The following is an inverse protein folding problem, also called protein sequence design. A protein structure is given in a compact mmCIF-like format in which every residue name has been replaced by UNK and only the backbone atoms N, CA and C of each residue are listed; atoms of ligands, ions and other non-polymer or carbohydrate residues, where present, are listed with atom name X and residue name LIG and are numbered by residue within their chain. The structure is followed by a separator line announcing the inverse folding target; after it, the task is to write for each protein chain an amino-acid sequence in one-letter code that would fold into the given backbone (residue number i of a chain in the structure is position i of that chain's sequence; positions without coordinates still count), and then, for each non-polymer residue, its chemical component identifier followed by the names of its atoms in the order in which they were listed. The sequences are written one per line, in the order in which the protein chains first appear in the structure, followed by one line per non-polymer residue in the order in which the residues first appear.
data_IF_707632088982
#
_entry.id   IF_707632088982
#
_cell.length_a   1.000
_cell.length_b   1.000
_cell.length_c   1.000
_cell.angle_alpha   90.00
_cell.angle_beta   90.00
_cell.angle_gamma   90.00
#
_symmetry.space_group_name_H-M   'P 1'
#
loop_
_entity.id
_entity.type
_entity.pdbx_description
1 polymer ?
#
# COMPACT_ATOMS: atom_id res chain seq x y z
N UNK A 1 39.45 -57.65 -2.04
CA UNK A 1 38.80 -58.09 -0.97
C UNK A 1 40.13 -56.97 -0.03
N UNK A 2 39.12 -55.50 0.70
CA UNK A 2 40.10 -54.68 1.92
C UNK A 2 40.32 -53.29 1.12
N UNK A 3 39.52 -51.89 0.88
CA UNK A 3 39.06 -51.12 1.54
C UNK A 3 40.32 -50.59 2.14
N UNK A 4 40.00 -48.87 2.19
CA UNK A 4 40.22 -48.00 2.15
C UNK A 4 41.33 -47.76 3.37
N UNK A 5 42.12 -46.19 2.91
CA UNK A 5 41.84 -45.16 3.35
C UNK A 5 42.69 -43.96 3.86
N UNK A 6 42.86 -42.44 3.36
CA UNK A 6 43.16 -41.45 3.52
C UNK A 6 44.56 -40.85 3.81
N UNK A 7 45.13 -40.14 2.91
CA UNK A 7 44.96 -38.41 2.76
C UNK A 7 45.90 -37.60 3.73
N UNK A 8 46.02 -36.91 2.44
CA UNK A 8 46.85 -35.48 3.07
C UNK A 8 47.40 -34.84 2.35
N UNK A 9 47.54 -33.24 2.35
CA UNK A 9 48.59 -32.47 1.56
C UNK A 9 47.72 -30.62 0.99
N UNK A 10 47.49 -30.39 1.73
CA UNK A 10 47.60 -28.52 2.24
C UNK A 10 46.56 -28.11 0.68
N UNK A 11 45.66 -27.64 0.76
CA UNK A 11 44.99 -26.10 -0.59
C UNK A 11 45.30 -24.79 0.73
N UNK A 12 46.10 -23.81 0.32
CA UNK A 12 46.35 -22.33 0.51
C UNK A 12 44.33 -21.94 0.51
N UNK A 13 44.02 -21.54 1.90
CA UNK A 13 43.11 -20.82 1.81
C UNK A 13 43.21 -19.51 1.44
N UNK A 14 43.30 -19.10 0.05
CA UNK A 14 42.98 -17.08 0.11
C UNK A 14 42.06 -16.46 0.41
N UNK A 15 42.07 -16.14 2.05
CA UNK A 15 40.80 -15.12 2.17
C UNK A 15 40.63 -14.09 1.53
N UNK A 16 39.92 -13.74 0.78
CA UNK A 16 39.85 -12.33 0.12
C UNK A 16 38.32 -12.15 0.71
N UNK A 17 39.06 -10.73 1.74
CA UNK A 17 37.82 -10.18 2.49
C UNK A 17 37.25 -9.54 0.99
N UNK A 18 35.79 -9.66 1.59
CA UNK A 18 34.59 -8.82 0.54
C UNK A 18 34.60 -7.22 0.49
N UNK A 19 34.68 -6.53 -0.19
CA UNK A 19 34.97 -4.90 0.07
C UNK A 19 33.73 -4.74 0.93
N UNK A 20 33.17 -3.86 1.66
CA UNK A 20 32.39 -3.55 2.04
C UNK A 20 31.94 -2.04 1.20
N UNK A 21 31.04 -2.24 0.56
CA UNK A 21 30.17 -0.94 -0.22
C UNK A 21 29.99 -1.62 -1.42
N UNK A 22 28.86 -2.27 -1.24
CA UNK A 22 28.24 -2.77 -2.65
C UNK A 22 27.02 -1.49 -2.79
N UNK A 23 27.41 -0.56 -3.47
CA UNK A 23 26.89 0.35 -4.63
C UNK A 23 26.65 -0.73 -5.26
N UNK A 24 24.86 -0.71 -5.27
CA UNK A 24 24.57 -1.59 -6.84
C UNK A 24 24.45 -0.61 -7.73
N UNK A 25 25.20 -0.82 -9.07
CA UNK A 25 25.36 -0.09 -10.03
C UNK A 25 23.98 0.27 -10.45
N UNK A 26 23.43 1.87 -10.88
CA UNK A 26 22.13 1.79 -11.50
C UNK A 26 21.40 1.06 -12.33
N UNK A 27 22.23 -0.04 -13.20
CA UNK A 27 22.27 -1.35 -14.24
C UNK A 27 21.72 -2.09 -13.00
N UNK A 28 22.52 -3.16 -12.70
CA UNK A 28 22.10 -3.95 -11.52
C UNK A 28 20.86 -4.06 -10.87
N UNK A 29 20.40 -2.36 -10.37
CA UNK A 29 19.00 -1.72 -9.85
C UNK A 29 17.61 -2.29 -11.39
N UNK A 30 18.12 -1.84 -12.03
CA UNK A 30 17.13 -2.36 -12.94
C UNK A 30 16.41 -3.29 -13.53
N UNK A 31 17.17 -4.62 -13.22
CA UNK A 31 17.44 -6.17 -13.54
C UNK A 31 16.98 -6.87 -12.38
N UNK A 32 16.68 -6.02 -10.97
CA UNK A 32 16.11 -6.93 -10.35
C UNK A 32 14.85 -6.30 -10.10
N UNK A 33 13.73 -7.62 -9.77
CA UNK A 33 12.33 -6.62 -8.91
C UNK A 33 12.19 -6.34 -7.90
N UNK A 34 11.53 -5.00 -7.72
CA UNK A 34 11.53 -4.19 -6.95
C UNK A 34 11.05 -4.67 -5.65
N UNK A 35 11.78 -4.70 -4.35
CA UNK A 35 11.28 -4.61 -2.85
C UNK A 35 10.39 -3.93 -2.37
N UNK A 36 8.81 -4.27 -2.06
CA UNK A 36 7.91 -3.19 -1.63
C UNK A 36 7.69 -3.87 -0.31
N UNK A 37 7.20 -3.28 0.68
CA UNK A 37 7.10 -3.84 2.13
C UNK A 37 5.73 -2.85 2.39
N UNK A 38 4.73 -3.81 2.93
CA UNK A 38 3.48 -3.00 3.37
C UNK A 38 3.89 -3.07 4.67
N UNK A 39 3.34 -1.60 5.03
CA UNK A 39 3.72 -0.79 6.26
C UNK A 39 2.02 0.13 6.74
N UNK A 40 2.24 -0.09 7.87
CA UNK A 40 1.44 1.46 8.70
C UNK A 40 2.15 1.62 9.98
N UNK A 41 2.78 1.28 10.78
CA UNK A 41 3.36 1.06 11.78
C UNK A 41 4.54 1.92 11.20
N UNK A 42 5.39 2.97 12.24
CA UNK A 42 6.06 3.99 11.95
C UNK A 42 7.46 2.83 12.02
N UNK A 43 8.02 2.00 12.60
CA UNK A 43 9.00 0.88 12.67
C UNK A 43 8.97 0.06 11.35
N UNK A 44 8.00 0.17 10.96
CA UNK A 44 7.74 -0.68 9.12
C UNK A 44 7.98 0.25 8.27
N UNK A 45 8.03 1.82 8.76
CA UNK A 45 8.00 2.97 7.76
C UNK A 45 9.20 3.38 7.69
N UNK A 46 10.19 2.97 8.90
CA UNK A 46 11.72 2.92 9.43
C UNK A 46 12.33 2.00 8.50
N UNK A 47 12.06 0.77 8.50
CA UNK A 47 12.91 -0.62 7.70
C UNK A 47 12.62 -0.49 6.15
N UNK A 48 10.86 0.03 5.72
CA UNK A 48 11.13 0.85 4.24
C UNK A 48 11.78 1.48 3.57
N UNK A 49 12.31 2.48 4.61
CA UNK A 49 13.22 3.81 3.81
C UNK A 49 15.00 3.12 4.04
N UNK A 50 14.88 1.76 4.98
CA UNK A 50 16.33 1.78 5.32
C UNK A 50 16.26 0.61 4.31
N UNK A 51 15.54 -0.15 3.60
CA UNK A 51 15.91 -1.79 3.43
C UNK A 51 15.27 -1.99 2.52
N UNK A 52 14.51 -1.33 2.11
CA UNK A 52 13.65 -1.66 0.90
C UNK A 52 13.62 -0.34 -0.34
N UNK A 53 13.08 -1.13 -1.84
CA UNK A 53 13.16 0.01 -2.72
C UNK A 53 11.86 0.71 -2.48
N UNK A 54 10.73 0.57 -1.99
CA UNK A 54 9.77 1.49 -1.47
C UNK A 54 8.89 0.86 -0.39
N UNK A 55 7.27 1.34 0.04
CA UNK A 55 6.64 1.41 0.67
C UNK A 55 5.56 0.94 -0.05
N UNK A 56 4.83 0.43 0.79
CA UNK A 56 3.43 0.05 0.20
C UNK A 56 2.33 0.32 0.98
N UNK A 57 1.45 1.56 0.85
CA UNK A 57 0.62 1.38 2.46
C UNK A 57 -0.37 0.93 2.04
N UNK A 58 -1.44 0.33 3.05
CA UNK A 58 -2.28 -0.55 3.16
C UNK A 58 -3.76 0.13 2.85
N UNK A 59 -4.60 -0.34 2.03
CA UNK A 59 -5.50 0.24 1.53
C UNK A 59 -6.69 1.04 2.11
N UNK A 60 -6.37 0.95 3.72
CA UNK A 60 -7.08 2.22 4.76
C UNK A 60 -6.41 3.64 4.99
N UNK A 61 -5.28 3.37 4.77
CA UNK A 61 -4.14 4.81 4.96
C UNK A 61 -4.66 5.82 4.33
N UNK A 62 -5.09 6.76 5.10
CA UNK A 62 -5.45 8.10 4.35
C UNK A 62 -4.68 8.71 4.05
N UNK A 63 -4.50 9.62 2.69
CA UNK A 63 -3.38 10.81 2.49
C UNK A 63 -2.96 11.36 3.41
N UNK A 64 -3.60 11.82 4.31
CA UNK A 64 -3.46 12.22 5.74
C UNK A 64 -1.93 11.83 6.42
N UNK A 65 -2.42 10.54 6.41
CA UNK A 65 -1.50 9.32 7.76
C UNK A 65 -0.17 9.14 6.74
N UNK A 66 -0.60 8.97 5.19
CA UNK A 66 0.20 8.72 4.79
C UNK A 66 1.66 9.79 4.49
N UNK A 67 1.11 11.06 4.46
CA UNK A 67 1.95 12.29 4.80
C UNK A 67 2.29 12.96 5.46
N UNK A 68 1.69 12.69 6.96
CA UNK A 68 2.37 13.01 7.99
C UNK A 68 2.78 12.24 9.11
N UNK A 69 2.49 10.75 8.96
CA UNK A 69 3.23 9.67 9.50
C UNK A 69 4.31 8.92 8.79
N UNK A 70 3.55 8.24 7.89
CA UNK A 70 3.96 7.18 6.88
C UNK A 70 5.29 7.60 6.34
N UNK A 71 5.35 8.88 5.43
CA UNK A 71 6.81 9.05 4.54
C UNK A 71 7.62 9.81 5.46
N UNK A 72 7.40 10.10 6.47
CA UNK A 72 8.15 10.81 7.15
C UNK A 72 9.30 10.13 8.24
N UNK A 73 8.48 8.98 8.46
CA UNK A 73 9.16 7.72 8.67
C UNK A 73 9.69 6.97 8.05
N UNK A 74 9.70 6.84 6.92
CA UNK A 74 10.15 6.15 5.71
C UNK A 74 11.14 7.05 5.35
N UNK A 75 11.57 7.94 5.18
CA UNK A 75 12.45 9.35 5.52
C UNK A 75 13.70 9.02 6.23
N UNK A 76 13.26 9.17 7.70
CA UNK A 76 14.51 8.57 8.77
C UNK A 76 14.60 7.45 8.40
N UNK A 77 14.04 6.27 7.77
CA UNK A 77 14.89 5.06 7.84
C UNK A 77 15.96 5.08 6.18
N UNK A 78 15.78 5.85 4.97
CA UNK A 78 15.99 6.42 4.05
C UNK A 78 17.25 7.12 4.70
N UNK A 79 17.12 7.44 5.53
CA UNK A 79 18.61 8.69 5.93
C UNK A 79 19.42 8.00 6.30
N UNK A 80 19.28 6.66 7.60
CA UNK A 80 20.02 5.88 8.04
C UNK A 80 21.21 4.84 7.16
N UNK A 81 20.21 4.98 5.74
CA UNK A 81 20.89 3.76 4.45
C UNK A 81 21.56 4.85 3.43
N UNK A 82 21.85 6.23 4.25
CA UNK A 82 22.36 7.69 2.92
C UNK A 82 21.47 7.57 2.22
N UNK A 83 20.20 7.27 1.61
CA UNK A 83 19.30 7.65 0.54
C UNK A 83 18.16 8.53 1.00
N UNK A 84 17.76 9.37 -0.02
CA UNK A 84 16.52 10.27 -0.19
C UNK A 84 14.81 9.06 -0.02
N UNK A 85 14.64 10.35 -0.04
CA UNK A 85 12.50 9.46 0.39
C UNK A 85 12.30 9.50 -1.12
N UNK A 86 12.83 10.19 -2.13
CA UNK A 86 12.18 10.24 -3.54
C UNK A 86 12.89 9.73 -4.21
N UNK A 87 14.03 8.14 -3.91
CA UNK A 87 14.28 7.13 -4.15
C UNK A 87 13.45 6.05 -3.86
N UNK A 88 12.49 6.22 -2.65
CA UNK A 88 11.86 5.05 -2.86
C UNK A 88 10.57 5.51 -3.67
N UNK A 89 10.09 3.69 -3.84
CA UNK A 89 8.57 3.61 -4.46
C UNK A 89 7.10 3.96 -3.64
N UNK A 90 6.33 4.65 -3.84
CA UNK A 90 5.50 4.74 -2.70
C UNK A 90 4.36 4.30 -3.43
N UNK A 91 3.91 2.67 -3.42
CA UNK A 91 3.21 2.10 -4.71
C UNK A 91 1.41 2.19 -3.35
N UNK A 92 0.89 2.88 -3.69
CA UNK A 92 -0.77 2.68 -3.23
C UNK A 92 -1.34 1.50 -3.55
N UNK A 93 -2.46 1.43 -2.95
CA UNK A 93 -3.74 0.69 -3.17
C UNK A 93 -4.96 1.09 -2.91
N UNK A 94 -5.45 2.32 -3.18
CA UNK A 94 -6.64 2.64 -2.40
C UNK A 94 -7.68 1.76 -3.10
N UNK A 95 -8.47 2.29 -1.82
CA UNK A 95 -10.68 1.57 -1.58
C UNK A 95 -10.57 2.39 -2.98
N UNK A 96 -11.83 1.72 -3.79
CA UNK A 96 -12.04 2.04 -5.08
C UNK A 96 -13.93 2.00 -5.26
N UNK A 97 -14.85 2.81 -4.90
CA UNK A 97 -16.28 2.65 -5.35
C UNK A 97 -16.35 3.58 -7.01
N UNK A 98 -16.57 2.46 -7.67
CA UNK A 98 -17.16 3.48 -8.95
C UNK A 98 -18.21 2.39 -9.44
N UNK A 99 -19.12 3.37 -9.98
CA UNK A 99 -20.44 3.14 -10.66
C UNK A 99 -20.60 3.71 -12.09
N UNK A 100 -21.38 3.54 -12.78
CA UNK A 100 -21.87 3.78 -14.38
C UNK A 100 -22.80 5.09 -13.68
N UNK A 101 -23.65 4.17 -13.09
CA UNK A 101 -25.28 5.38 -12.59
C UNK A 101 -25.59 5.16 -11.06
N UNK A 102 -26.21 5.70 -10.33
CA UNK A 102 -26.42 5.82 -8.80
C UNK A 102 -26.82 4.50 -8.12
N UNK A 103 -27.43 3.36 -8.90
CA UNK A 103 -27.53 2.49 -8.43
C UNK A 103 -26.36 1.68 -8.04
N UNK A 104 -25.48 1.61 -9.29
CA UNK A 104 -24.57 0.77 -9.64
C UNK A 104 -23.67 1.10 -8.49
N UNK A 105 -23.28 2.56 -8.17
CA UNK A 105 -22.57 3.51 -7.06
C UNK A 105 -22.94 2.55 -5.71
N UNK A 106 -24.38 3.04 -5.68
CA UNK A 106 -24.73 2.88 -4.08
C UNK A 106 -24.34 1.03 -3.66
N UNK A 107 -24.34 0.09 -4.84
CA UNK A 107 -23.96 -1.24 -4.25
C UNK A 107 -22.22 -1.10 -3.75
N UNK A 108 -21.73 -0.28 -5.22
CA UNK A 108 -19.95 -0.56 -4.61
C UNK A 108 -19.80 0.46 -3.13
N UNK A 109 -20.51 1.37 -3.04
CA UNK A 109 -20.48 2.37 -2.10
C UNK A 109 -20.54 1.05 -1.02
N UNK A 110 -21.51 0.37 -0.61
CA UNK A 110 -22.19 -0.77 0.11
C UNK A 110 -21.04 -1.67 0.41
N UNK A 111 -20.63 -2.13 -0.36
CA UNK A 111 -19.26 -2.94 -0.25
C UNK A 111 -18.03 -2.32 0.27
N UNK A 112 -17.91 -1.02 -0.51
CA UNK A 112 -16.51 -0.69 0.35
C UNK A 112 -16.67 0.04 1.69
N UNK A 113 -17.92 0.51 1.93
CA UNK A 113 -17.98 0.67 3.86
C UNK A 113 -18.10 -0.92 4.33
N UNK A 114 -18.44 -1.57 3.77
CA UNK A 114 -18.05 -3.15 4.59
C UNK A 114 -16.91 -3.01 4.83
N UNK A 115 -16.24 -2.92 3.91
CA UNK A 115 -14.91 -3.07 3.92
C UNK A 115 -13.77 -2.26 4.90
N UNK A 116 -14.09 -0.98 4.75
CA UNK A 116 -13.93 -0.16 5.98
C UNK A 116 -14.08 -0.79 7.12
N UNK A 117 -15.44 -1.24 7.20
CA UNK A 117 -15.57 -1.50 8.56
C UNK A 117 -15.27 -2.71 9.31
N UNK A 118 -14.81 -3.53 8.67
CA UNK A 118 -14.11 -5.06 8.68
C UNK A 118 -12.58 -4.24 9.11
N UNK A 119 -11.88 -3.50 8.46
CA UNK A 119 -10.23 -2.50 9.03
C UNK A 119 -10.45 -2.12 10.18
N UNK A 120 -11.56 -1.23 10.28
CA UNK A 120 -11.90 -0.43 11.19
C UNK A 120 -12.00 -1.20 12.82
N UNK A 121 -12.56 -2.35 12.80
CA UNK A 121 -12.85 -3.33 13.81
C UNK A 121 -11.38 -3.72 14.30
N UNK A 122 -10.31 -3.57 13.56
CA UNK A 122 -9.08 -4.44 13.73
C UNK A 122 -7.99 -3.44 14.53
N UNK A 123 -7.52 -3.73 15.84
CA UNK A 123 -6.50 -2.56 16.30
C UNK A 123 -5.82 -1.90 15.70
N UNK A 124 -5.07 -2.67 15.20
CA UNK A 124 -3.69 -2.09 14.62
C UNK A 124 -3.94 -1.05 13.39
N UNK A 125 -5.00 -0.86 12.99
CA UNK A 125 -5.64 -0.02 12.09
C UNK A 125 -5.65 1.12 12.77
N UNK A 126 -6.19 1.38 14.43
CA UNK A 126 -6.78 2.59 15.26
C UNK A 126 -5.64 4.05 14.72
N UNK A 127 -4.31 4.32 14.61
CA UNK A 127 -3.32 5.49 14.33
C UNK A 127 -4.36 6.01 13.27
N UNK A 128 -4.44 5.32 12.14
CA UNK A 128 -5.03 5.73 10.61
C UNK A 128 -6.34 6.52 11.26
N UNK A 129 -7.16 5.91 11.91
CA UNK A 129 -8.38 6.56 12.69
C UNK A 129 -8.19 7.81 13.50
N UNK A 130 -7.94 7.80 14.41
CA UNK A 130 -7.19 8.48 15.34
C UNK A 130 -6.14 9.70 14.96
N UNK A 131 -5.90 9.85 13.65
CA UNK A 131 -5.48 10.96 12.82
C UNK A 131 -6.57 11.75 12.55
N UNK A 132 -7.71 11.59 12.26
CA UNK A 132 -8.94 12.38 12.34
C UNK A 132 -10.00 12.43 13.17
N UNK A 133 -9.32 11.99 14.25
CA UNK A 133 -10.28 12.07 15.78
C UNK A 133 -11.35 10.84 15.90
N UNK A 134 -11.56 9.61 14.74
CA UNK A 134 -12.26 8.46 14.82
C UNK A 134 -11.95 7.38 15.78
N UNK A 135 -11.13 7.64 16.59
CA UNK A 135 -10.88 6.51 18.03
C UNK A 135 -12.07 6.03 18.13
N UNK A 136 -13.33 6.65 18.44
CA UNK A 136 -14.44 6.33 19.47
C UNK A 136 -15.43 5.23 18.30
N UNK A 137 -15.20 5.89 16.82
CA UNK A 137 -15.28 4.47 15.88
C UNK A 137 -14.69 3.68 15.80
N UNK A 138 -13.28 2.92 15.68
CA UNK A 138 -12.72 2.20 16.06
C UNK A 138 -13.49 1.09 17.22
N UNK A 139 -13.38 1.71 18.27
CA UNK A 139 -13.86 0.97 19.83
C UNK A 139 -14.80 0.53 19.33
N UNK A 140 -16.64 0.90 18.74
CA UNK A 140 -17.58 0.67 18.32
C UNK A 140 -17.44 -0.60 17.50
N UNK A 141 -16.80 -0.63 16.52
CA UNK A 141 -16.40 -1.29 15.58
C UNK A 141 -16.35 -2.32 16.02
N UNK A 142 -15.03 -2.43 17.23
CA UNK A 142 -14.47 -3.78 17.58
C UNK A 142 -15.27 -4.38 18.25
N UNK A 143 -16.45 -3.62 19.13
CA UNK A 143 -17.16 -4.21 19.85
C UNK A 143 -18.15 -5.14 19.07
N UNK A 144 -18.93 -4.47 18.22
CA UNK A 144 -19.71 -5.56 16.88
C UNK A 144 -18.78 -6.39 16.58
N UNK A 145 -17.72 -6.41 16.07
CA UNK A 145 -16.77 -7.76 15.49
C UNK A 145 -16.83 -8.45 16.22
N UNK A 146 -16.35 -8.21 17.69
CA UNK A 146 -16.26 -9.28 18.67
C UNK A 146 -17.92 -10.24 18.87
N UNK A 147 -18.84 -9.03 18.73
CA UNK A 147 -19.87 -9.84 18.98
C UNK A 147 -20.71 -11.16 17.80
N UNK A 148 -19.67 -10.63 16.80
CA UNK A 148 -20.21 -11.53 15.37
C UNK A 148 -21.21 -10.57 14.46
N UNK A 149 -21.58 -9.41 14.93
CA UNK A 149 -22.60 -8.30 14.76
C UNK A 149 -22.12 -7.69 13.16
N UNK A 150 -21.57 -8.39 12.22
CA UNK A 150 -20.74 -7.89 10.77
C UNK A 150 -21.89 -7.14 9.91
N UNK A 151 -22.62 -7.67 10.03
CA UNK A 151 -23.29 -6.88 9.00
C UNK A 151 -24.14 -5.93 9.20
N UNK A 152 -24.09 -5.83 10.55
CA UNK A 152 -24.73 -3.84 11.33
C UNK A 152 -23.73 -2.79 10.53
N UNK A 153 -22.17 -2.86 11.19
CA UNK A 153 -21.40 -2.53 11.27
C UNK A 153 -21.38 -1.87 10.05
N UNK A 154 -20.93 -1.84 8.57
CA UNK A 154 -21.00 -1.01 7.31
C UNK A 154 -22.14 0.59 8.07
N UNK A 155 -23.06 0.13 8.29
CA UNK A 155 -23.85 1.52 8.79
C UNK A 155 -23.47 2.36 9.84
N UNK A 156 -22.54 2.00 10.41
CA UNK A 156 -21.33 3.03 11.29
C UNK A 156 -20.60 3.62 10.67
N UNK A 157 -20.16 3.12 9.44
CA UNK A 157 -19.33 4.12 8.59
C UNK A 157 -20.16 5.80 8.21
N UNK A 158 -20.12 6.75 8.37
CA UNK A 158 -20.06 7.88 7.63
C UNK A 158 -19.76 8.09 6.41
N UNK A 159 -20.51 9.13 5.80
CA UNK A 159 -19.90 9.60 4.09
C UNK A 159 -18.55 10.02 4.55
N UNK A 160 -18.54 11.16 5.52
CA UNK A 160 -17.30 11.56 5.83
C UNK A 160 -15.85 10.62 5.86
N UNK A 161 -15.92 9.55 6.85
CA UNK A 161 -14.91 8.67 6.71
C UNK A 161 -14.60 7.61 5.41
N UNK A 162 -15.72 7.38 4.70
CA UNK A 162 -16.11 6.62 3.31
C UNK A 162 -15.03 7.42 2.51
N UNK A 163 -15.29 8.73 2.12
CA UNK A 163 -14.74 9.89 1.01
C UNK A 163 -13.27 9.87 1.66
N UNK A 164 -13.20 10.35 2.67
CA UNK A 164 -11.74 10.17 2.94
C UNK A 164 -10.62 8.98 2.54
N UNK A 165 -11.30 8.16 3.24
CA UNK A 165 -10.10 6.42 3.12
C UNK A 165 -10.53 6.27 1.28
N UNK A 166 -11.47 6.30 0.82
CA UNK A 166 -12.11 5.45 -0.58
C UNK A 166 -12.00 6.31 -1.26
N UNK A 167 -11.92 6.05 -2.83
CA UNK A 167 -11.87 7.08 -3.97
C UNK A 167 -13.40 6.65 -4.73
N UNK A 168 -14.55 7.04 -4.25
CA UNK A 168 -15.96 7.39 -5.10
C UNK A 168 -16.20 7.88 -6.13
N UNK A 169 -16.67 7.46 -6.67
CA UNK A 169 -17.05 8.33 -8.30
C UNK A 169 -17.65 7.53 -8.92
N UNK A 170 -17.64 8.14 -10.82
CA UNK A 170 -17.65 7.37 -11.75
C UNK A 170 -16.84 6.94 -12.21
N UNK A 171 -16.56 6.45 -13.83
CA UNK A 171 -15.28 5.84 -14.54
C UNK A 171 -14.98 7.43 -14.98
N UNK A 172 -16.00 8.45 -14.96
CA UNK A 172 -15.37 9.97 -16.09
C UNK A 172 -14.59 10.57 -14.89
N UNK A 173 -14.36 10.54 -13.66
CA UNK A 173 -13.88 10.87 -12.67
C UNK A 173 -13.04 10.29 -11.83
N UNK A 174 -13.18 9.46 -11.72
CA UNK A 174 -12.16 8.55 -10.62
C UNK A 174 -10.76 8.75 -11.21
N UNK A 175 -10.47 8.58 -11.91
CA UNK A 175 -9.05 8.86 -12.53
C UNK A 175 -8.12 9.92 -11.93
N UNK A 176 -8.79 10.83 -12.39
CA UNK A 176 -8.89 12.55 -11.89
C UNK A 176 -8.88 12.26 -10.25
N UNK A 177 -9.61 11.74 -9.60
CA UNK A 177 -10.01 12.34 -8.53
C UNK A 177 -8.70 11.13 -7.79
N UNK A 178 -7.88 10.07 -8.20
CA UNK A 178 -7.03 9.45 -7.64
C UNK A 178 -5.98 10.23 -7.78
N UNK A 179 -5.91 11.04 -8.89
CA UNK A 179 -4.71 11.59 -8.75
C UNK A 179 -4.29 13.29 -8.35
N UNK A 180 -5.58 14.05 -7.85
CA UNK A 180 -5.91 14.72 -6.96
C UNK A 180 -5.51 14.15 -5.36
N UNK A 181 -5.70 13.00 -5.16
CA UNK A 181 -5.49 12.85 -4.05
C UNK A 181 -4.12 12.07 -3.71
N UNK A 182 -3.48 11.22 -4.57
CA UNK A 182 -2.39 10.94 -4.42
C UNK A 182 -0.73 11.17 -5.23
N UNK A 183 -1.45 12.02 -6.25
CA UNK A 183 -0.83 11.98 -7.89
C UNK A 183 1.03 13.17 -7.44
N UNK A 184 0.63 13.68 -5.95
CA UNK A 184 2.00 14.52 -5.70
C UNK A 184 2.88 13.43 -4.88
N UNK A 185 2.69 12.63 -4.56
CA UNK A 185 3.81 11.20 -3.67
C UNK A 185 3.58 9.87 -4.42
N UNK A 186 2.14 9.36 -4.39
CA UNK A 186 2.34 8.33 -5.10
C UNK A 186 3.12 8.17 -6.37
N UNK A 187 4.40 6.80 -6.42
CA UNK A 187 5.03 6.68 -7.51
C UNK A 187 4.37 5.61 -8.99
N UNK A 188 3.59 4.74 -7.66
CA UNK A 188 2.77 3.99 -8.58
C UNK A 188 1.57 3.95 -7.95
N UNK A 189 0.21 3.78 -8.49
CA UNK A 189 -0.74 3.47 -8.30
C UNK A 189 -1.37 1.98 -8.33
N UNK A 190 -1.95 1.25 -7.78
CA UNK A 190 -2.63 -0.14 -7.98
C UNK A 190 -4.20 -0.23 -7.43
N UNK A 191 -5.32 -0.64 -8.30
CA UNK A 191 -6.52 -0.65 -8.03
C UNK A 191 -6.74 -1.55 -8.77
N UNK A 192 -8.23 -1.99 -8.24
CA UNK A 192 -9.03 -2.92 -8.74
C UNK A 192 -10.04 -2.34 -8.68
N UNK A 193 -10.95 -2.51 -10.74
CA UNK A 193 -12.66 -2.70 -10.61
C UNK A 193 -12.76 -3.43 -10.68
N UNK A 194 -14.09 -4.45 -10.04
CA UNK A 194 -15.04 -5.38 -10.64
C UNK A 194 -15.27 -5.21 -12.53
N UNK A 195 -14.36 -6.89 -12.79
CA UNK A 195 -15.02 -6.55 -14.44
C UNK A 195 -15.73 -7.82 -14.06
N UNK A 196 -16.86 -7.42 -14.36
CA UNK A 196 -18.40 -8.34 -14.38
C UNK A 196 -19.14 -8.51 -15.39
N UNK A 197 -19.24 -7.85 -16.14
CA UNK A 197 -19.74 -7.12 -17.44
C UNK A 197 -18.80 -7.04 -18.72
N UNK A 198 -19.72 -7.64 -20.04
CA UNK A 198 -19.31 -6.99 -20.89
C UNK A 198 -18.92 -5.52 -20.93
N UNK A 199 -17.69 -5.22 -21.77
CA UNK A 199 -17.46 -3.87 -21.47
C UNK A 199 -16.66 -3.10 -20.17
N UNK A 200 -16.71 -4.04 -18.94
CA UNK A 200 -16.16 -3.51 -18.00
C UNK A 200 -14.46 -3.06 -18.06
N UNK A 201 -14.09 -4.16 -18.52
CA UNK A 201 -12.57 -4.25 -19.29
C UNK A 201 -12.43 -3.02 -20.01
N UNK A 202 -12.89 -2.71 -20.96
CA UNK A 202 -12.47 -1.54 -21.65
C UNK A 202 -12.52 -0.28 -20.78
N UNK A 203 -13.53 -0.07 -20.01
CA UNK A 203 -13.87 0.79 -19.04
C UNK A 203 -12.77 0.62 -18.08
N UNK A 204 -12.16 0.03 -17.38
CA UNK A 204 -10.76 -0.11 -16.75
C UNK A 204 -9.53 0.21 -17.32
N UNK A 205 -9.53 -0.35 -18.74
CA UNK A 205 -8.78 0.24 -19.58
C UNK A 205 -8.35 1.77 -20.37
N UNK A 206 -9.87 2.49 -19.59
CA UNK A 206 -10.08 3.48 -20.38
C UNK A 206 -9.82 4.83 -19.06
N UNK A 207 -10.07 3.89 -18.11
CA UNK A 207 -9.13 5.00 -16.12
C UNK A 207 -7.94 4.68 -16.58
N UNK A 208 -7.10 3.47 -16.99
CA UNK A 208 -5.81 3.50 -16.86
C UNK A 208 -4.95 4.32 -17.71
N UNK A 209 -5.27 4.74 -19.30
CA UNK A 209 -5.16 5.62 -20.04
C UNK A 209 -5.37 7.02 -19.34
N UNK A 210 -6.14 7.16 -18.67
CA UNK A 210 -6.47 8.54 -18.41
C UNK A 210 -5.33 8.80 -17.64
N UNK A 211 -5.09 7.67 -16.05
CA UNK A 211 -4.18 8.19 -15.47
C UNK A 211 -2.81 7.94 -16.08
N UNK A 212 -2.43 7.46 -16.92
CA UNK A 212 -1.29 7.31 -17.09
C UNK A 212 -0.85 8.57 -18.25
N UNK A 213 -2.18 9.07 -19.23
CA UNK A 213 -1.86 10.12 -19.87
C UNK A 213 -1.88 11.86 -18.95
N UNK A 214 -2.66 11.37 -18.02
CA UNK A 214 -2.42 12.77 -17.06
C UNK A 214 -0.91 12.94 -16.12
N UNK A 215 -0.16 11.63 -15.89
CA UNK A 215 0.86 11.55 -14.85
C UNK A 215 1.64 12.00 -15.37
N UNK A 216 2.17 12.84 -16.71
CA UNK A 216 2.87 13.46 -17.61
C UNK A 216 3.20 14.69 -17.48
#
# INVERSE_FOLDING_TARGET
MGCASTASGASRSLMTARPTGCESSSAERALRRPSLIAAIDTHMCQLAGEACDGIRPHPITTRKFITEVMLPNAALGAKRAGRRLEQLEVAISPLVAVGEDDAELGERVRDVRARIAFYASTRTYRPVFDAHGWGGLVDRLHGLSTQQRWEEMPGHIPDEVLETIAVVGTYRDVARKILERYGDFATRIEFSLPVRRPGDAERLRGVIRELQGRGG
#
